data_IF_138209217368
#
_entry.id   IF_138209217368
#
_cell.length_a   1.000
_cell.length_b   1.000
_cell.length_c   1.000
_cell.angle_alpha   90.00
_cell.angle_beta   90.00
_cell.angle_gamma   90.00
#
_symmetry.space_group_name_H-M   'P 1'
#
loop_
_entity.id
_entity.type
_entity.pdbx_description
1 polymer ?
#
# COMPACT_ATOMS: atom_id res chain seq x y z
N UNK A 1 0.08 24.65 -20.61
CA UNK A 1 0.15 23.82 -21.50
C UNK A 1 0.15 22.60 -20.55
N UNK A 2 -0.99 22.09 -20.02
CA UNK A 2 -0.92 20.55 -19.03
C UNK A 2 -0.57 19.91 -19.66
N UNK A 3 0.92 19.19 -19.75
CA UNK A 3 1.02 18.10 -20.43
C UNK A 3 0.49 16.97 -19.14
N UNK A 4 -0.31 15.89 -20.15
CA UNK A 4 -0.60 14.48 -19.41
C UNK A 4 0.42 14.23 -19.20
N UNK A 5 0.69 14.01 -17.62
CA UNK A 5 1.36 13.19 -16.34
C UNK A 5 1.43 12.12 -17.00
N UNK A 6 2.30 11.65 -17.75
CA UNK A 6 2.42 9.97 -17.58
C UNK A 6 2.35 9.39 -16.67
N UNK A 7 1.63 8.74 -16.55
CA UNK A 7 0.94 7.68 -15.19
C UNK A 7 1.22 6.48 -15.37
N UNK A 8 1.53 5.99 -13.82
CA UNK A 8 1.74 4.26 -13.88
C UNK A 8 0.63 3.19 -14.15
N UNK A 9 1.16 2.27 -15.17
CA UNK A 9 0.43 1.36 -15.26
C UNK A 9 -0.11 0.44 -14.65
N UNK A 10 -1.31 0.00 -13.86
CA UNK A 10 -1.64 -0.21 -12.27
C UNK A 10 -1.17 -1.68 -12.69
N UNK A 11 -1.46 -2.26 -14.05
CA UNK A 11 -0.68 -3.74 -13.99
C UNK A 11 0.86 -3.90 -13.95
N UNK A 12 1.47 -3.08 -14.28
CA UNK A 12 2.80 -3.21 -14.23
C UNK A 12 3.44 -3.24 -12.56
N UNK A 13 2.55 -1.86 -12.53
CA UNK A 13 2.59 -1.46 -10.71
C UNK A 13 2.53 -2.65 -9.79
N UNK A 14 1.31 -3.44 -10.17
CA UNK A 14 1.13 -4.59 -9.32
C UNK A 14 2.32 -6.30 -9.68
N UNK A 15 2.76 -6.03 -10.84
CA UNK A 15 3.84 -7.16 -10.70
C UNK A 15 5.29 -6.57 -9.92
N UNK A 16 5.25 -5.01 -10.25
CA UNK A 16 6.75 -4.46 -9.47
C UNK A 16 6.29 -4.94 -7.96
N UNK A 17 5.07 -4.43 -7.16
CA UNK A 17 4.97 -4.41 -6.25
C UNK A 17 4.75 -6.32 -5.81
N UNK A 18 4.36 -7.03 -6.37
CA UNK A 18 4.24 -8.56 -6.33
C UNK A 18 5.52 -9.20 -5.98
N UNK A 19 6.57 -8.68 -6.93
CA UNK A 19 8.22 -8.74 -6.92
C UNK A 19 8.80 -7.96 -5.47
N UNK A 20 8.81 -7.53 -5.03
CA UNK A 20 9.10 -6.63 -3.67
C UNK A 20 8.30 -7.52 -2.53
N UNK A 21 7.25 -7.91 -2.98
CA UNK A 21 6.41 -8.59 -1.43
C UNK A 21 7.47 -10.12 -1.31
N UNK A 22 7.69 -10.51 -2.32
CA UNK A 22 8.42 -12.01 -2.55
C UNK A 22 9.58 -11.58 -2.15
N UNK A 23 10.54 -10.93 -2.18
CA UNK A 23 12.01 -10.93 -2.66
C UNK A 23 12.35 -10.20 -0.77
N UNK A 24 11.36 -9.22 -0.53
CA UNK A 24 12.00 -8.03 0.56
C UNK A 24 11.50 -8.31 2.11
N UNK A 25 9.86 -8.90 2.09
CA UNK A 25 8.84 -9.06 2.83
C UNK A 25 9.86 -10.04 4.08
N UNK A 26 9.99 -9.69 4.85
CA UNK A 26 11.06 -9.90 6.10
C UNK A 26 10.39 -10.79 6.55
N UNK A 27 10.95 -12.56 6.72
CA UNK A 27 10.02 -13.55 7.38
C UNK A 27 10.01 -13.31 9.08
N UNK A 28 9.20 -13.70 9.61
CA UNK A 28 9.59 -13.78 11.26
C UNK A 28 7.80 -13.60 11.78
N UNK A 29 7.44 -13.52 12.75
CA UNK A 29 6.34 -13.45 13.40
C UNK A 29 5.89 -11.82 13.89
N UNK A 30 6.97 -10.76 13.42
CA UNK A 30 6.23 -9.73 13.90
C UNK A 30 6.11 -9.22 12.24
N UNK A 31 5.00 -8.43 12.30
CA UNK A 31 4.44 -7.90 11.06
C UNK A 31 6.02 -6.77 10.71
N UNK A 32 6.42 -6.49 9.59
CA UNK A 32 7.84 -6.33 9.10
C UNK A 32 7.97 -5.38 8.48
N UNK A 33 7.03 -3.70 9.31
CA UNK A 33 7.12 -2.53 7.90
C UNK A 33 8.70 -2.89 7.42
N UNK A 34 8.75 -2.54 6.27
CA UNK A 34 9.73 -2.08 5.34
C UNK A 34 8.94 -1.08 4.11
N UNK A 35 10.15 -0.36 3.95
CA UNK A 35 10.06 0.22 2.60
C UNK A 35 10.91 -0.28 1.32
N UNK A 36 10.40 0.68 0.29
CA UNK A 36 11.14 0.64 -0.78
C UNK A 36 11.62 1.61 -1.82
N UNK A 37 12.45 2.57 -2.11
CA UNK A 37 12.40 3.08 -3.22
C UNK A 37 13.56 2.66 -4.21
N UNK A 38 12.56 2.49 -5.71
CA UNK A 38 13.04 2.39 -6.74
C UNK A 38 13.43 3.88 -7.78
N UNK A 39 14.41 3.85 -8.63
CA UNK A 39 14.19 4.58 -9.86
C UNK A 39 14.87 3.49 -10.91
N UNK A 40 14.29 3.49 -12.10
CA UNK A 40 13.92 2.87 -13.18
C UNK A 40 13.59 3.68 -14.55
N UNK A 41 13.88 2.58 -15.54
CA UNK A 41 12.74 3.86 -16.81
C UNK A 41 11.66 3.41 -16.75
N UNK A 42 11.25 4.64 -17.57
CA UNK A 42 9.74 4.74 -18.02
C UNK A 42 8.84 3.53 -17.86
N UNK A 43 9.57 2.99 -19.09
CA UNK A 43 9.00 1.67 -19.67
C UNK A 43 8.76 0.23 -18.16
N UNK A 44 9.45 0.63 -17.54
CA UNK A 44 9.63 -0.32 -16.12
C UNK A 44 8.36 -0.04 -15.44
N UNK A 45 7.30 1.19 -15.50
CA UNK A 45 5.99 1.57 -14.94
C UNK A 45 5.19 1.69 -15.96
N UNK A 46 5.25 1.56 -17.02
CA UNK A 46 4.12 2.09 -18.48
C UNK A 46 3.74 0.44 -19.36
N UNK A 47 4.92 -0.15 -19.32
CA UNK A 47 5.04 -1.26 -20.27
C UNK A 47 5.03 -2.65 -20.13
N UNK A 48 6.43 -2.68 -19.24
CA UNK A 48 6.50 -3.82 -18.57
C UNK A 48 7.53 -4.05 -17.80
N UNK A 49 6.95 -4.42 -16.23
CA UNK A 49 8.08 -4.94 -15.67
C UNK A 49 8.95 -5.83 -15.84
N UNK A 50 10.26 -5.99 -16.10
CA UNK A 50 11.58 -7.07 -15.25
C UNK A 50 12.50 -6.24 -15.27
N UNK A 51 12.97 -7.00 -14.24
CA UNK A 51 13.95 -6.47 -13.26
C UNK A 51 15.37 -7.57 -12.92
N UNK A 52 15.24 -8.85 -13.90
CA UNK A 52 15.44 -10.04 -13.75
C UNK A 52 17.31 -9.96 -13.72
N UNK A 53 17.30 -9.55 -15.04
CA UNK A 53 18.43 -8.58 -15.49
C UNK A 53 19.46 -8.27 -14.45
N UNK A 54 19.08 -7.51 -13.14
CA UNK A 54 19.84 -6.66 -12.49
C UNK A 54 19.37 -7.43 -10.92
N UNK A 55 18.63 -8.13 -10.44
CA UNK A 55 18.22 -8.70 -9.49
C UNK A 55 18.70 -10.04 -9.30
N UNK A 56 18.95 -10.86 -10.80
CA UNK A 56 18.96 -12.14 -10.52
C UNK A 56 20.46 -12.35 -10.61
N UNK A 57 21.35 -11.39 -10.56
CA UNK A 57 22.53 -11.91 -9.50
C UNK A 57 22.71 -12.36 -8.60
N UNK A 58 23.45 -12.97 -8.31
CA UNK A 58 23.88 -13.63 -7.07
C UNK A 58 24.66 -12.64 -5.77
N UNK A 59 25.11 -11.54 -6.55
CA UNK A 59 25.70 -10.84 -5.57
C UNK A 59 24.04 -9.78 -4.70
N UNK A 60 23.30 -9.24 -5.70
CA UNK A 60 21.95 -8.95 -5.70
C UNK A 60 20.64 -9.60 -5.13
N UNK A 61 21.04 -10.90 -4.87
CA UNK A 61 20.02 -12.09 -4.64
C UNK A 61 20.48 -12.03 -3.04
N UNK A 62 21.87 -12.13 -2.55
CA UNK A 62 22.71 -12.31 -1.73
C UNK A 62 22.40 -11.14 -0.40
N UNK A 63 22.41 -9.91 -1.27
CA UNK A 63 22.07 -8.65 -0.66
C UNK A 63 20.75 -8.89 0.07
N UNK A 64 19.49 -9.07 -0.93
CA UNK A 64 18.30 -8.50 -0.94
C UNK A 64 17.96 -10.04 0.47
N UNK A 65 18.67 -11.13 0.67
CA UNK A 65 18.47 -12.26 1.46
C UNK A 65 19.10 -11.59 2.64
N UNK A 66 19.86 -11.02 2.81
CA UNK A 66 20.71 -10.77 3.64
C UNK A 66 19.78 -9.41 4.80
N UNK A 67 19.33 -8.55 3.86
CA UNK A 67 18.47 -7.97 4.67
C UNK A 67 17.09 -8.40 4.58
N UNK A 68 16.60 -9.10 3.83
CA UNK A 68 15.52 -9.83 4.48
C UNK A 68 15.19 -10.61 5.57
N UNK A 69 16.40 -11.54 6.09
CA UNK A 69 16.68 -12.29 7.59
C UNK A 69 17.57 -11.79 8.30
N UNK A 70 18.34 -10.43 7.87
CA UNK A 70 19.17 -10.40 9.29
C UNK A 70 18.15 -8.96 10.37
N UNK A 71 18.15 -9.70 10.78
CA UNK A 71 17.32 -7.96 11.76
C UNK A 71 18.12 -6.84 12.50
N UNK A 72 19.32 -7.09 12.44
CA UNK A 72 20.53 -5.86 12.18
C UNK A 72 20.64 -5.21 11.18
N UNK A 73 19.87 -5.39 9.78
CA UNK A 73 20.43 -5.11 8.64
C UNK A 73 18.77 -4.32 8.09
N UNK A 74 19.44 -2.83 8.59
CA UNK A 74 18.27 -2.02 8.52
C UNK A 74 18.35 -1.00 7.28
N UNK A 75 19.16 -1.16 6.60
CA UNK A 75 19.04 -0.31 4.91
C UNK A 75 19.57 -1.59 4.20
N UNK A 76 19.47 -1.61 2.72
CA UNK A 76 20.30 -1.47 1.86
C UNK A 76 20.09 -1.18 0.57
N UNK A 77 21.27 -0.84 0.12
CA UNK A 77 21.32 -0.24 -1.15
C UNK A 77 22.17 -0.65 -2.51
N UNK A 78 21.55 -0.55 -3.54
CA UNK A 78 21.98 -0.89 -4.94
C UNK A 78 21.77 0.14 -5.89
N UNK A 79 22.83 0.55 -6.79
CA UNK A 79 22.84 1.36 -7.84
C UNK A 79 23.94 0.45 -8.94
N UNK A 80 23.06 0.87 -9.64
CA UNK A 80 23.17 0.44 -11.44
C UNK A 80 22.97 1.18 -12.47
N UNK A 81 23.31 1.45 -13.49
CA UNK A 81 23.21 2.35 -14.33
C UNK A 81 22.45 3.05 -14.47
N UNK A 82 20.76 2.00 -14.83
CA UNK A 82 19.69 2.40 -14.90
C UNK A 82 18.84 2.60 -14.15
N UNK A 83 18.94 1.65 -12.93
CA UNK A 83 18.25 0.87 -12.05
C UNK A 83 19.21 1.52 -10.45
N UNK A 84 17.90 2.17 -9.74
CA UNK A 84 18.29 2.09 -8.31
C UNK A 84 17.92 1.88 -7.51
N UNK A 85 17.88 1.30 -5.98
CA UNK A 85 16.96 0.74 -5.14
C UNK A 85 17.46 0.66 -3.65
N UNK A 86 16.84 1.73 -2.70
CA UNK A 86 17.20 1.43 -1.64
C UNK A 86 15.99 1.08 -0.41
N UNK A 87 15.94 -0.14 -0.16
CA UNK A 87 15.10 -1.08 0.99
C UNK A 87 14.99 -0.03 2.58
N UNK A 88 14.43 -0.12 3.29
CA UNK A 88 14.58 0.14 4.95
C UNK A 88 13.61 -0.68 5.28
N UNK A 89 14.11 -0.97 6.83
CA UNK A 89 13.22 -1.38 7.91
C UNK A 89 13.65 -0.21 8.81
N UNK A 90 12.23 -0.31 9.62
CA UNK A 90 12.06 0.66 11.16
C UNK A 90 13.75 0.56 11.48
N UNK A 91 14.08 2.03 12.34
CA UNK A 91 15.25 1.96 12.72
C UNK A 91 15.08 2.71 14.64
N UNK A 92 15.84 2.11 15.12
CA UNK A 92 16.16 2.82 16.56
C UNK A 92 17.31 3.74 16.55
N UNK A 93 17.25 5.15 17.12
CA UNK A 93 18.62 5.72 17.43
C UNK A 93 18.05 5.95 19.14
N UNK A 94 19.70 6.04 19.96
CA UNK A 94 19.23 6.32 21.05
C UNK A 94 21.03 8.14 20.86
N UNK A 95 20.09 8.91 20.20
CA UNK A 95 21.00 9.92 20.74
C UNK A 95 20.99 10.43 22.37
N UNK A 96 22.11 10.17 22.75
CA UNK A 96 22.49 10.18 24.35
C UNK A 96 21.09 9.42 25.19
N UNK A 97 20.27 9.63 25.56
CA UNK A 97 19.45 8.75 26.61
C UNK A 97 17.99 8.27 26.15
N UNK A 98 17.70 9.51 24.99
CA UNK A 98 16.30 9.53 24.31
C UNK A 98 16.30 8.17 23.09
N UNK A 99 15.51 7.24 23.39
CA UNK A 99 15.25 6.15 22.31
C UNK A 99 14.43 6.69 21.63
N UNK A 100 14.67 6.73 20.35
CA UNK A 100 14.04 7.26 19.20
C UNK A 100 13.09 6.13 18.24
N UNK A 101 12.24 6.11 18.32
CA UNK A 101 11.46 4.56 16.65
C UNK A 101 11.13 5.27 15.43
N UNK A 102 12.36 5.54 14.31
CA UNK A 102 11.59 6.05 12.75
C UNK A 102 11.14 4.63 12.20
N UNK A 103 9.82 5.12 11.68
CA UNK A 103 9.49 3.96 10.51
C UNK A 103 10.11 4.23 9.48
N UNK A 104 9.90 3.38 8.44
CA UNK A 104 10.92 2.98 7.75
C UNK A 104 10.53 3.88 6.21
N UNK A 105 9.00 4.18 6.27
CA UNK A 105 8.87 5.08 5.11
C UNK A 105 9.47 6.88 5.51
N UNK A 106 9.95 7.12 7.42
CA UNK A 106 10.30 7.98 7.40
C UNK A 106 12.05 8.24 7.36
N UNK A 107 12.44 6.71 7.68
CA UNK A 107 13.84 6.82 7.29
C UNK A 107 14.36 6.85 5.44
N UNK A 108 13.15 6.56 4.79
CA UNK A 108 13.19 6.31 3.35
C UNK A 108 13.48 8.03 2.69
N UNK A 109 12.08 9.12 3.15
CA UNK A 109 11.62 10.10 2.78
C UNK A 109 12.66 11.30 3.39
N UNK A 110 12.89 11.01 5.16
CA UNK A 110 13.25 12.22 5.82
C UNK A 110 14.92 11.53 6.16
N UNK A 111 15.65 12.53 6.30
CA UNK A 111 17.13 11.73 6.27
C UNK A 111 17.43 11.61 7.88
N UNK A 112 17.73 10.61 8.44
CA UNK A 112 18.11 10.53 9.59
C UNK A 112 19.48 10.97 9.79
N UNK A 113 20.07 10.61 9.35
CA UNK A 113 21.70 11.20 9.02
C UNK A 113 22.09 12.93 8.40
N UNK A 114 23.32 13.18 8.44
CA UNK A 114 23.02 14.55 8.33
C UNK A 114 23.81 15.20 7.27
N UNK A 115 23.06 14.67 6.11
CA UNK A 115 23.82 14.83 4.62
C UNK A 115 22.79 14.71 3.61
N UNK A 116 22.14 13.49 3.51
CA UNK A 116 20.78 13.66 2.02
C UNK A 116 19.72 12.46 2.45
N UNK A 117 18.57 12.50 2.33
CA UNK A 117 17.95 10.96 2.43
C UNK A 117 18.18 10.26 1.25
N UNK A 118 18.01 9.14 1.34
CA UNK A 118 17.83 7.85 0.33
C UNK A 118 16.92 8.62 -1.06
N UNK A 119 16.01 9.47 -1.04
CA UNK A 119 14.80 10.21 -1.57
C UNK A 119 15.54 10.84 -2.23
N UNK A 120 16.74 12.16 -1.82
CA UNK A 120 17.35 13.43 -2.46
C UNK A 120 18.31 12.60 -2.70
N UNK A 121 18.92 11.36 -2.61
CA UNK A 121 20.15 10.92 -3.32
C UNK A 121 19.41 10.12 -4.81
N UNK A 122 18.61 9.69 -4.62
CA UNK A 122 17.66 9.15 -6.25
C UNK A 122 17.43 10.50 -6.96
N UNK A 123 16.43 11.19 -6.48
CA UNK A 123 15.94 12.24 -7.38
C UNK A 123 16.99 13.23 -7.22
N UNK A 124 18.83 13.70 -7.09
CA UNK A 124 19.60 14.25 -7.66
C UNK A 124 19.90 13.58 -8.92
N UNK A 125 19.45 12.61 -9.61
CA UNK A 125 19.94 11.45 -10.69
C UNK A 125 18.94 11.19 -11.27
N UNK A 126 17.63 11.73 -11.43
CA UNK A 126 16.39 11.49 -11.75
C UNK A 126 16.11 12.35 -13.01
N UNK A 127 15.57 11.93 -13.99
CA UNK A 127 15.62 12.73 -15.42
C UNK A 127 14.01 12.42 -16.17
N UNK A 128 13.31 12.91 -16.79
CA UNK A 128 12.18 13.06 -17.59
C UNK A 128 11.93 11.70 -17.83
N UNK A 129 12.58 10.99 -17.97
CA UNK A 129 12.73 9.00 -19.07
C UNK A 129 12.48 7.97 -17.62
N UNK A 130 12.45 8.19 -16.22
CA UNK A 130 12.88 7.62 -15.64
C UNK A 130 11.22 7.49 -14.47
N UNK A 131 11.19 6.26 -13.97
CA UNK A 131 9.99 6.30 -12.86
C UNK A 131 11.04 5.91 -11.64
N UNK A 132 10.02 6.89 -10.55
CA UNK A 132 10.76 6.62 -8.77
C UNK A 132 9.36 6.36 -8.71
N UNK A 133 9.71 5.09 -7.99
CA UNK A 133 8.58 4.34 -6.84
C UNK A 133 8.75 4.03 -5.56
N UNK A 134 8.16 4.89 -5.00
CA UNK A 134 8.14 4.61 -3.38
C UNK A 134 6.83 3.73 -2.88
N UNK A 135 7.28 2.48 -2.32
CA UNK A 135 6.67 1.23 -2.18
C UNK A 135 6.67 1.31 -0.19
N UNK A 136 5.33 0.87 0.46
CA UNK A 136 6.04 0.88 1.53
C UNK A 136 4.58 -0.62 2.17
N UNK A 137 5.40 -1.21 2.88
CA UNK A 137 3.99 -2.33 3.44
C UNK A 137 3.19 -1.88 3.94
N UNK A 138 3.21 -1.48 4.87
CA UNK A 138 2.22 -0.52 5.99
C UNK A 138 1.71 0.65 5.51
N UNK A 139 0.79 1.22 4.94
CA UNK A 139 0.34 3.14 5.05
C UNK A 139 1.07 3.46 6.02
N UNK A 140 1.64 4.90 5.65
CA UNK A 140 2.35 5.67 6.42
C UNK A 140 1.26 6.30 7.94
N UNK A 141 1.76 5.48 8.82
CA UNK A 141 0.41 6.02 10.11
C UNK A 141 0.36 7.37 10.08
N UNK A 142 -1.02 7.56 10.79
CA UNK A 142 -1.32 9.35 10.76
C UNK A 142 -0.73 10.07 11.75
N UNK A 143 -0.61 9.07 12.79
CA UNK A 143 -0.13 10.26 14.21
C UNK A 143 1.48 10.00 13.79
N UNK A 144 1.96 9.62 13.45
CA UNK A 144 3.48 9.93 13.10
C UNK A 144 3.61 10.69 11.38
N UNK A 145 3.54 9.54 10.42
CA UNK A 145 3.90 10.18 9.05
C UNK A 145 3.20 11.18 8.78
N UNK A 146 2.28 11.50 8.82
CA UNK A 146 1.69 12.57 8.42
C UNK A 146 1.43 13.82 9.42
N UNK A 147 0.76 13.26 10.58
CA UNK A 147 0.81 15.12 11.48
C UNK A 147 1.36 15.12 12.42
N UNK A 148 2.67 14.41 12.43
CA UNK A 148 3.93 14.91 14.04
C UNK A 148 4.65 15.77 13.20
N UNK A 149 4.57 17.21 14.63
CA UNK A 149 5.62 17.87 13.48
C UNK A 149 7.27 18.03 13.86
N UNK A 150 7.77 16.62 14.03
CA UNK A 150 9.17 16.60 13.67
C UNK A 150 9.63 15.20 13.04
N UNK A 151 8.07 14.22 13.02
CA UNK A 151 8.57 13.06 12.06
C UNK A 151 7.62 12.57 11.24
N UNK A 152 7.16 13.50 10.72
CA UNK A 152 6.71 13.70 9.34
C UNK A 152 7.45 13.27 8.17
N UNK A 153 6.56 12.01 7.17
CA UNK A 153 6.92 12.62 5.83
C UNK A 153 6.31 13.47 4.57
N UNK A 154 5.53 14.64 4.74
CA UNK A 154 5.17 15.74 4.08
C UNK A 154 6.19 16.59 3.59
N UNK A 155 7.17 16.73 4.08
CA UNK A 155 8.30 17.49 3.56
C UNK A 155 8.83 17.51 2.92
N UNK A 156 9.16 15.65 2.70
CA UNK A 156 10.22 14.78 1.66
C UNK A 156 9.21 14.76 0.62
N UNK A 157 8.14 14.76 1.01
CA UNK A 157 6.98 14.56 -0.40
C UNK A 157 7.00 15.33 -1.01
N UNK A 158 6.50 16.93 -0.55
CA UNK A 158 6.65 17.72 -1.39
C UNK A 158 8.23 18.50 -2.43
N UNK A 159 9.06 17.97 -1.49
CA UNK A 159 10.65 18.19 -1.97
C UNK A 159 10.48 17.22 -3.48
N UNK A 160 10.26 15.91 -2.97
CA UNK A 160 9.46 15.42 -3.91
C UNK A 160 8.68 15.80 -5.17
N UNK A 161 7.92 16.08 -5.47
CA UNK A 161 6.86 16.77 -6.04
C UNK A 161 7.68 18.07 -6.91
N UNK A 162 8.38 18.92 -6.02
CA UNK A 162 9.14 19.92 -6.51
C UNK A 162 10.69 19.91 -7.25
N UNK A 163 11.24 18.35 -6.69
CA UNK A 163 12.69 18.02 -7.58
C UNK A 163 12.29 17.66 -8.62
N UNK A 164 11.26 16.74 -8.63
CA UNK A 164 11.12 15.91 -10.07
C UNK A 164 9.91 16.44 -10.38
N UNK A 165 10.41 17.51 -11.82
CA UNK A 165 9.20 18.24 -12.24
C UNK A 165 8.45 16.76 -13.08
N UNK A 166 8.56 16.08 -13.88
CA UNK A 166 8.76 15.13 -14.98
C UNK A 166 8.85 13.67 -14.47
N UNK A 167 8.67 13.05 -15.71
CA UNK A 167 8.40 11.37 -15.51
C UNK A 167 8.08 11.00 -14.09
N UNK A 168 7.59 9.50 -13.77
CA UNK A 168 6.51 8.74 -13.34
C UNK A 168 7.09 9.20 -11.75
N UNK A 169 5.94 9.18 -10.76
CA UNK A 169 6.14 9.04 -9.75
C UNK A 169 4.84 7.97 -9.03
N UNK A 170 5.10 7.35 -8.14
CA UNK A 170 3.92 6.81 -7.71
C UNK A 170 4.70 6.10 -5.96
N UNK A 171 4.07 6.54 -5.06
CA UNK A 171 3.57 6.17 -3.63
C UNK A 171 2.61 5.39 -3.55
N UNK A 172 3.30 3.91 -3.20
CA UNK A 172 2.54 2.71 -3.09
C UNK A 172 2.28 2.27 -1.83
N UNK A 173 1.13 1.75 -1.08
CA UNK A 173 1.27 1.46 0.30
C UNK A 173 -0.07 -0.40 0.15
N UNK A 174 0.46 -0.91 1.03
CA UNK A 174 0.02 -2.80 0.87
C UNK A 174 -1.18 -2.61 2.14
N UNK A 175 -0.59 -2.50 3.00
CA UNK A 175 -1.39 -2.95 4.22
C UNK A 175 -2.14 -1.36 4.72
N UNK A 176 -2.91 -1.15 5.49
CA UNK A 176 -3.46 -0.30 6.95
C UNK A 176 -2.52 -0.46 7.61
N UNK A 177 -2.24 0.56 8.09
CA UNK A 177 -1.29 0.37 9.71
C UNK A 177 -2.26 0.48 10.89
N UNK A 178 -2.04 -0.88 11.16
CA UNK A 178 -2.93 -1.56 12.50
C UNK A 178 -3.49 -0.51 13.36
N UNK A 179 -2.94 0.61 13.87
CA UNK A 179 -3.15 1.67 14.48
C UNK A 179 -4.13 2.62 14.07
N UNK A 180 -4.29 2.62 12.62
CA UNK A 180 -5.18 3.70 11.95
C UNK A 180 -6.46 2.92 11.73
N UNK A 181 -7.06 1.62 11.99
CA UNK A 181 -7.69 0.86 11.24
C UNK A 181 -9.75 1.06 11.68
N UNK A 182 -9.50 2.54 12.34
CA UNK A 182 -10.96 3.29 12.92
C UNK A 182 -10.38 4.33 12.82
N UNK A 183 -9.66 5.26 12.03
CA UNK A 183 -9.12 6.57 11.45
C UNK A 183 -9.85 7.01 10.44
N UNK A 184 -10.11 8.21 9.72
CA UNK A 184 -10.68 9.19 8.82
C UNK A 184 -9.37 8.96 7.77
N UNK A 185 -8.98 7.56 7.22
CA UNK A 185 -7.95 7.47 6.21
C UNK A 185 -8.24 8.23 5.08
N UNK A 186 -9.68 8.66 4.57
CA UNK A 186 -9.71 9.70 3.08
C UNK A 186 -8.98 10.62 3.28
N UNK A 187 -9.05 11.62 4.14
CA UNK A 187 -8.47 12.81 4.43
C UNK A 187 -7.01 12.95 4.72
N UNK A 188 -6.86 11.87 5.74
CA UNK A 188 -5.47 11.91 5.82
C UNK A 188 -4.63 11.37 4.58
N UNK A 189 -4.77 10.29 3.72
CA UNK A 189 -4.69 9.99 2.83
C UNK A 189 -4.75 11.42 1.06
N UNK A 190 -5.62 11.49 1.21
CA UNK A 190 -5.22 13.40 0.31
C UNK A 190 -4.31 14.16 0.48
N UNK A 191 -4.34 14.31 1.81
CA UNK A 191 -2.43 15.12 1.96
C UNK A 191 -1.47 14.67 1.49
N UNK A 192 -1.18 13.09 1.45
CA UNK A 192 0.22 12.41 0.56
C UNK A 192 -0.75 12.58 -0.86
N UNK A 193 -1.44 12.47 -1.64
CA UNK A 193 -1.80 12.25 -3.02
C UNK A 193 -1.59 13.47 -3.35
N UNK A 194 -1.97 14.51 -3.00
CA UNK A 194 -1.77 16.21 -3.30
C UNK A 194 -0.50 16.15 -3.35
N UNK A 195 0.06 15.61 -2.93
CA UNK A 195 1.81 15.95 -2.83
C UNK A 195 2.49 14.93 -3.85
N UNK A 196 1.91 13.57 -3.93
CA UNK A 196 2.71 12.61 -5.00
C UNK A 196 1.33 11.34 -5.00
N UNK A 197 1.10 10.77 -6.86
CA UNK A 197 0.35 10.10 -6.51
C UNK A 197 0.08 8.95 -5.81
N UNK A 198 -0.97 8.55 -5.07
CA UNK A 198 -0.42 7.29 -4.03
C UNK A 198 -1.92 6.37 -4.20
N UNK A 199 -1.41 5.37 -4.22
CA UNK A 199 -1.87 3.85 -4.79
C UNK A 199 -1.75 3.14 -3.21
N UNK A 200 -2.93 1.75 -3.73
CA UNK A 200 -3.08 0.74 -2.37
C UNK A 200 -2.45 -0.37 -3.38
N UNK A 201 -2.26 -1.53 -2.88
CA UNK A 201 -2.11 -2.44 -3.78
C UNK A 201 -2.22 -3.62 -2.53
N UNK A 202 -3.28 -4.52 -3.11
CA UNK A 202 -3.66 -5.87 -2.18
C UNK A 202 -3.61 -6.80 -3.01
N UNK A 203 -2.72 -7.65 -2.26
CA UNK A 203 -2.92 -9.11 -2.47
C UNK A 203 -4.38 -9.88 -2.38
N UNK A 204 -4.67 -10.29 -3.74
CA UNK A 204 -6.23 -11.06 -3.45
C UNK A 204 -5.52 -12.42 -4.50
N UNK A 205 -5.64 -13.73 -3.30
CA UNK A 205 -5.67 -15.37 -4.31
C UNK A 205 -4.21 -15.32 -5.05
N UNK A 206 -3.38 -14.78 -4.52
CA UNK A 206 -1.96 -14.70 -4.49
C UNK A 206 -1.41 -13.66 -5.94
N UNK A 207 -2.65 -12.86 -6.44
CA UNK A 207 -1.82 -12.34 -7.04
C UNK A 207 -2.38 -10.83 -6.85
N UNK A 208 -1.32 -10.00 -6.93
CA UNK A 208 -1.00 -8.16 -6.38
C UNK A 208 -2.00 -7.46 -7.37
N UNK A 209 -2.86 -6.30 -6.86
CA UNK A 209 -3.73 -6.01 -7.57
C UNK A 209 -3.55 -4.57 -6.77
N UNK A 210 -3.32 -2.78 -7.79
CA UNK A 210 -3.54 -1.85 -7.68
C UNK A 210 -4.58 -0.74 -7.88
N UNK A 211 -4.72 0.03 -7.11
CA UNK A 211 -5.43 0.63 -6.64
C UNK A 211 -5.31 2.24 -6.61
N UNK A 212 -5.30 3.06 -7.76
CA UNK A 212 -5.38 4.95 -7.35
C UNK A 212 -6.04 5.22 -5.91
N UNK A 213 -5.48 5.82 -5.18
CA UNK A 213 -6.33 6.32 -4.14
C UNK A 213 -6.81 7.98 -4.52
N UNK A 214 -8.07 7.84 -3.91
CA UNK A 214 -8.97 9.09 -3.86
C UNK A 214 -10.02 9.10 -5.48
N UNK A 215 -9.47 8.07 -5.66
CA UNK A 215 -10.30 7.83 -7.79
C UNK A 215 -12.04 6.90 -6.80
N UNK A 216 -12.78 6.99 -7.43
CA UNK A 216 -13.87 6.92 -6.75
C UNK A 216 -14.45 5.45 -7.16
N UNK A 217 -13.45 4.19 -6.99
CA UNK A 217 -13.89 2.97 -7.24
C UNK A 217 -14.28 2.22 -5.92
N UNK A 218 -15.57 1.69 -6.93
CA UNK A 218 -16.63 0.29 -5.27
C UNK A 218 -15.77 -0.41 -5.58
N UNK A 219 -14.98 -0.22 -4.61
CA UNK A 219 -14.45 -1.66 -3.23
C UNK A 219 -16.04 -2.50 -3.25
N UNK A 220 -16.17 -3.84 -4.14
CA UNK A 220 -17.17 -4.44 -3.98
C UNK A 220 -16.90 -5.06 -2.64
N UNK A 221 -17.20 -4.60 -1.46
CA UNK A 221 -17.51 -5.50 -0.39
C UNK A 221 -18.36 -6.01 -0.67
N UNK A 222 -17.73 -7.80 -0.37
CA UNK A 222 -18.12 -8.56 0.12
C UNK A 222 -18.73 -9.07 1.23
N UNK A 223 -19.97 -8.55 1.74
CA UNK A 223 -20.32 -8.83 3.13
C UNK A 223 -20.79 -10.49 3.31
N UNK A 224 -20.34 -10.84 4.11
CA UNK A 224 -20.98 -12.41 4.34
C UNK A 224 -21.99 -12.22 6.30
N UNK A 225 -23.43 -12.15 5.76
CA UNK A 225 -24.23 -12.52 6.27
C UNK A 225 -25.01 -13.98 6.97
N UNK A 226 -24.37 -14.38 8.40
CA UNK A 226 -24.87 -15.90 8.54
C UNK A 226 -26.33 -15.22 9.30
N UNK A 227 -27.85 -15.90 8.46
CA UNK A 227 -28.56 -15.49 9.30
C UNK A 227 -28.82 -17.19 9.68
N UNK A 228 -29.49 -17.22 10.88
CA UNK A 228 -29.56 -18.42 11.56
C UNK A 228 -31.45 -18.00 11.46
N UNK A 229 -31.68 -19.21 10.74
CA UNK A 229 -33.22 -19.36 10.38
C UNK A 229 -33.66 -20.47 11.08
N UNK A 230 -34.75 -20.85 12.01
CA UNK A 230 -35.53 -21.85 12.84
C UNK A 230 -36.79 -22.09 12.12
N UNK A 231 -37.04 -23.52 11.41
CA UNK A 231 -38.41 -24.13 11.17
C UNK A 231 -38.43 -25.26 11.66
N UNK A 232 -39.56 -25.36 12.21
CA UNK A 232 -40.41 -26.08 12.81
C UNK A 232 -39.83 -26.73 13.94
N UNK A 233 -38.77 -25.25 14.80
CA UNK A 233 -38.05 -25.69 16.34
C UNK A 233 -36.74 -26.76 15.98
N UNK A 234 -36.75 -26.12 14.38
CA UNK A 234 -35.00 -26.98 14.33
C UNK A 234 -34.19 -25.93 13.95
N UNK A 235 -33.25 -25.78 14.33
CA UNK A 235 -32.36 -24.45 14.03
C UNK A 235 -31.43 -24.39 12.95
N UNK A 236 -31.21 -24.10 11.73
CA UNK A 236 -30.47 -24.27 10.32
C UNK A 236 -29.32 -23.00 10.10
N UNK A 237 -28.27 -23.12 10.02
CA UNK A 237 -27.38 -22.00 9.87
C UNK A 237 -27.60 -21.88 8.02
N UNK A 238 -28.43 -20.63 7.47
CA UNK A 238 -28.08 -20.16 6.33
C UNK A 238 -27.20 -19.64 6.10
N UNK A 239 -25.86 -20.01 5.14
CA UNK A 239 -24.73 -19.01 5.09
C UNK A 239 -25.27 -18.01 3.59
N UNK A 240 -25.64 -16.71 3.42
CA UNK A 240 -26.03 -15.99 2.50
C UNK A 240 -24.79 -14.77 2.57
N UNK A 241 -24.16 -15.50 1.07
CA UNK A 241 -23.13 -14.01 0.81
C UNK A 241 -24.01 -13.15 -0.15
N UNK A 242 -23.52 -11.93 0.29
CA UNK A 242 -24.24 -10.85 0.10
C UNK A 242 -22.76 -10.04 -0.83
N UNK A 243 -23.36 -9.64 -2.13
CA UNK A 243 -22.36 -9.14 -2.95
C UNK A 243 -22.88 -7.68 -3.04
N UNK A 244 -22.30 -6.53 -2.12
CA UNK A 244 -22.82 -5.33 -2.31
C UNK A 244 -22.45 -4.01 -3.01
N UNK A 245 -23.17 -3.69 -3.90
CA UNK A 245 -22.02 -2.76 -4.92
C UNK A 245 -23.24 -1.19 -4.37
N UNK A 246 -23.13 -0.09 -4.13
CA UNK A 246 -23.58 1.26 -3.25
C UNK A 246 -24.07 1.59 -4.80
N UNK A 247 -25.03 0.93 -6.29
CA UNK A 247 -25.47 1.43 -7.04
C UNK A 247 -26.22 -0.13 -7.03
N UNK A 248 -27.62 -0.62 -6.54
CA UNK A 248 -28.71 -1.44 -6.66
C UNK A 248 -28.47 -2.52 -6.08
N UNK A 249 -28.87 -2.82 -5.00
CA UNK A 249 -29.09 -4.53 -4.85
C UNK A 249 -29.73 -5.38 -5.87
N UNK A 250 -28.63 -6.40 -6.44
CA UNK A 250 -29.32 -7.14 -6.85
C UNK A 250 -28.57 -8.48 -6.12
N UNK A 251 -29.91 -9.24 -5.72
CA UNK A 251 -30.61 -10.59 -5.35
C UNK A 251 -30.00 -11.64 -6.65
N UNK A 252 -29.31 -12.01 -6.14
CA UNK A 252 -28.97 -13.80 -6.75
C UNK A 252 -29.20 -14.64 -5.76
N UNK A 253 -29.83 -15.60 -5.43
CA UNK A 253 -29.87 -16.54 -4.69
C UNK A 253 -29.12 -17.91 -5.26
N UNK A 254 -28.05 -18.29 -4.91
CA UNK A 254 -27.47 -19.58 -5.50
C UNK A 254 -28.89 -21.00 -5.13
N UNK A 255 -29.31 -21.53 -6.08
CA UNK A 255 -29.92 -22.83 -6.43
C UNK A 255 -29.67 -23.61 -5.12
N UNK A 256 -30.33 -23.96 -4.40
CA UNK A 256 -31.20 -25.31 -4.44
C UNK A 256 -31.92 -25.21 -2.86
N UNK A 257 -33.04 -25.19 -3.83
CA UNK A 257 -34.39 -25.94 -2.13
C UNK A 257 -35.85 -25.75 -2.86
N UNK A 258 -36.69 -26.41 -3.05
CA UNK A 258 -37.66 -26.91 -3.51
C UNK A 258 -38.69 -25.51 -3.86
N UNK A 259 -39.92 -25.25 -4.91
CA UNK A 259 -40.98 -24.36 -4.95
C UNK A 259 -42.04 -25.00 -4.15
N UNK A 260 -42.13 -23.34 -2.75
CA UNK A 260 -43.39 -23.59 -1.86
C UNK A 260 -43.37 -22.67 -1.51
N UNK A 261 -44.35 -21.42 -1.99
CA UNK A 261 -45.02 -20.93 -0.83
C UNK A 261 -44.03 -19.30 -0.38
N UNK A 262 -43.97 -18.24 -1.12
CA UNK A 262 -43.20 -17.28 -0.56
C UNK A 262 -44.10 -16.62 -0.42
N UNK A 263 -44.55 -16.34 1.21
CA UNK A 263 -45.37 -15.60 1.79
C UNK A 263 -44.39 -13.85 2.40
N UNK A 264 -44.80 -12.70 1.84
CA UNK A 264 -43.96 -11.44 2.31
C UNK A 264 -42.99 -11.43 3.53
N UNK A 265 -42.00 -11.64 3.85
CA UNK A 265 -41.25 -11.26 4.73
C UNK A 265 -41.08 -8.99 5.02
N UNK A 266 -41.70 -9.08 5.80
CA UNK A 266 -41.41 -7.97 6.11
C UNK A 266 -40.00 -7.68 7.27
N UNK A 267 -38.85 -7.12 5.84
CA UNK A 267 -37.75 -7.17 6.97
C UNK A 267 -37.84 -5.69 7.60
N UNK A 268 -37.90 -5.78 8.78
CA UNK A 268 -37.60 -4.32 9.65
C UNK A 268 -36.00 -4.47 9.92
N UNK A 269 -35.37 -3.51 8.62
CA UNK A 269 -34.13 -3.57 8.88
C UNK A 269 -34.03 -2.37 10.21
N UNK A 270 -33.20 -3.42 11.56
CA UNK A 270 -32.80 -2.22 12.34
C UNK A 270 -31.34 -1.75 11.83
N UNK A 271 -31.26 -0.48 10.92
CA UNK A 271 -29.88 0.42 10.64
C UNK A 271 -29.95 0.90 12.50
N UNK A 272 -29.15 0.27 13.37
CA UNK A 272 -28.50 0.87 13.62
C UNK A 272 -27.09 2.42 13.74
N UNK A 273 -28.34 3.96 13.38
CA UNK A 273 -27.16 4.76 13.03
C UNK A 273 -26.68 4.68 14.51
N UNK A 274 -25.46 5.27 14.77
CA UNK A 274 -24.80 5.65 15.87
C UNK A 274 -24.11 6.99 15.33
N UNK A 275 -25.08 7.84 15.83
CA UNK A 275 -25.05 9.48 15.64
C UNK A 275 -24.97 10.43 16.99
N UNK A 276 -23.91 10.79 17.26
CA UNK A 276 -23.50 11.67 18.19
C UNK A 276 -23.21 11.56 19.68
N UNK A 277 -22.16 11.79 20.14
CA UNK A 277 -22.32 13.12 20.82
C UNK A 277 -20.40 13.86 20.56
#
# INVERSE_FOLDING_TARGET
IQSDEETVDLNVLAKMIQYFDAMLQPGGNNHNQYSVLIRVPSQQCTTQFNLDSVFNTEEVKNGLNHFKNNDQRRIYEFTGDSVSLTATKPTKETPGSKKFKYHSEYVLISSVAPNQSPLEKILTNTNNNQCVVLYTYNSPCIKKCITDANKNILKGLLDWKVKQTTGIKAFVFQEIWQGDLSANLEEQFAKIDNLVPLYRCVKNDNQMQCYKCGDSYRETFISVLILKVTFSGRLHKLLLVLKVSRSNLFFKAGHNFLKSDWSILNLKSKTEHLVNS
#
